data_IF_665271893719
#
_entry.id   IF_665271893719
#
_cell.length_a   1.000
_cell.length_b   1.000
_cell.length_c   1.000
_cell.angle_alpha   90.00
_cell.angle_beta   90.00
_cell.angle_gamma   90.00
#
_symmetry.space_group_name_H-M   'P 1'
#
loop_
_entity.id
_entity.type
_entity.pdbx_description
1 polymer ?
#
# COMPACT_ATOMS: atom_id res chain seq x y z
N UNK A 1 -12.90 3.04 -4.84
CA UNK A 1 -13.14 3.66 -6.41
C UNK A 1 -12.02 5.72 -5.69
N UNK A 2 -12.37 5.75 -4.44
CA UNK A 2 -11.37 7.05 -3.67
C UNK A 2 -10.42 6.66 -3.55
N UNK A 3 -9.34 5.80 -2.61
CA UNK A 3 -8.54 4.88 -2.49
C UNK A 3 -6.93 4.75 -3.79
N UNK A 4 -8.35 4.52 -4.60
CA UNK A 4 -7.25 4.38 -6.00
C UNK A 4 -7.13 5.58 -6.84
N UNK A 5 -8.03 6.15 -7.21
CA UNK A 5 -8.27 7.55 -7.66
C UNK A 5 -6.81 8.56 -6.70
N UNK A 6 -7.32 9.03 -5.32
CA UNK A 6 -6.48 9.26 -4.35
C UNK A 6 -4.84 8.87 -5.07
N UNK A 7 -4.43 7.59 -4.77
CA UNK A 7 -2.85 7.17 -5.21
C UNK A 7 -2.49 7.57 -6.45
N UNK A 8 -3.98 7.18 -7.90
CA UNK A 8 -3.17 7.78 -9.07
C UNK A 8 -2.65 9.09 -8.98
N UNK A 9 -3.56 9.88 -8.32
CA UNK A 9 -3.18 11.43 -8.25
C UNK A 9 -1.78 11.95 -7.91
N UNK A 10 -1.47 10.77 -6.44
CA UNK A 10 -0.34 11.39 -5.97
C UNK A 10 0.85 10.92 -6.35
N UNK A 11 0.22 9.69 -7.43
CA UNK A 11 2.02 9.32 -8.43
C UNK A 11 2.85 8.60 -7.83
N UNK A 12 2.81 8.19 -6.49
CA UNK A 12 3.74 8.04 -5.61
C UNK A 12 4.65 6.54 -6.08
N UNK A 13 5.63 6.05 -6.07
CA UNK A 13 6.51 4.92 -6.55
C UNK A 13 5.94 4.15 -5.51
N UNK A 14 6.01 4.42 -4.30
CA UNK A 14 5.63 3.34 -2.87
C UNK A 14 5.32 4.16 -2.09
N UNK A 15 4.11 3.33 -1.74
CA UNK A 15 3.11 3.57 -0.22
C UNK A 15 3.80 1.82 0.41
N UNK A 16 2.50 2.18 1.50
CA UNK A 16 2.28 1.57 2.81
C UNK A 16 0.99 2.03 3.57
N UNK A 17 0.41 1.07 3.97
CA UNK A 17 -1.04 1.18 4.82
C UNK A 17 -0.51 1.49 5.97
N UNK A 18 -0.93 2.64 6.77
CA UNK A 18 -1.17 3.10 8.34
C UNK A 18 -2.21 2.43 9.29
N UNK A 19 -2.74 1.13 8.45
CA UNK A 19 -3.91 0.84 9.16
C UNK A 19 -3.81 -0.14 9.97
N UNK A 20 -3.51 -0.29 10.87
CA UNK A 20 -2.91 -1.29 11.82
C UNK A 20 -4.06 -1.20 13.03
N UNK A 21 -4.73 -3.02 12.71
CA UNK A 21 -6.37 -2.88 13.51
C UNK A 21 -7.40 -3.06 12.82
N UNK A 22 -7.33 -1.68 11.75
CA UNK A 22 -8.68 -1.68 10.80
C UNK A 22 -9.06 -2.59 9.81
N UNK A 23 -7.67 -3.23 9.09
CA UNK A 23 -8.48 -4.16 8.56
C UNK A 23 -8.02 -5.43 8.89
N UNK A 24 -9.01 -6.83 8.67
CA UNK A 24 -9.03 -7.99 8.87
C UNK A 24 -8.20 -8.71 7.66
N UNK A 25 -7.25 -9.70 7.85
CA UNK A 25 -6.66 -10.11 6.76
C UNK A 25 -7.22 -10.35 4.94
N UNK A 26 -8.54 -10.48 5.13
CA UNK A 26 -9.21 -10.34 3.24
C UNK A 26 -8.88 -8.68 3.12
N UNK A 27 -9.04 -7.70 3.97
CA UNK A 27 -9.04 -6.23 3.74
C UNK A 27 -7.26 -5.97 3.62
N UNK A 28 -6.22 -7.00 4.53
CA UNK A 28 -5.14 -6.41 3.64
C UNK A 28 -4.76 -7.17 2.50
N UNK A 29 -5.25 -8.48 2.07
CA UNK A 29 -5.04 -9.04 0.71
C UNK A 29 -5.73 -8.59 -0.34
N UNK A 30 -6.77 -7.80 -0.14
CA UNK A 30 -7.40 -6.98 -1.11
C UNK A 30 -6.53 -5.90 -1.89
N UNK A 31 -5.82 -5.07 -0.09
CA UNK A 31 -4.61 -3.72 -0.49
C UNK A 31 -3.69 -4.29 -1.78
N UNK A 32 -2.99 -5.15 -0.70
CA UNK A 32 -1.51 -5.44 -1.37
C UNK A 32 -2.07 -6.44 -2.90
N UNK A 33 -2.94 -6.98 -2.98
CA UNK A 33 -2.59 -7.26 -4.12
C UNK A 33 -3.70 -6.63 -5.58
N UNK A 34 -5.00 -6.31 -5.00
CA UNK A 34 -5.74 -6.08 -5.65
C UNK A 34 -5.76 -4.51 -6.41
N UNK A 35 -5.36 -3.43 -5.23
CA UNK A 35 -5.43 -2.16 -5.69
C UNK A 35 -3.79 -1.68 -6.04
N UNK A 36 -2.92 -2.66 -5.97
CA UNK A 36 -1.10 -2.27 -6.19
C UNK A 36 -1.26 -2.87 -8.14
N UNK A 37 -2.38 -4.01 -8.08
CA UNK A 37 -2.29 -3.90 -9.78
C UNK A 37 -3.32 -2.68 -10.86
N UNK A 38 -3.92 -1.93 -9.64
CA UNK A 38 -4.50 -0.88 -10.12
C UNK A 38 -3.71 0.58 -10.33
N UNK A 39 -2.42 0.69 -9.61
CA UNK A 39 -2.31 2.02 -9.39
C UNK A 39 -0.67 1.72 -9.75
N UNK A 40 0.31 3.01 -9.87
CA UNK A 40 1.42 2.92 -10.68
C UNK A 40 2.46 3.24 -9.34
N UNK A 41 1.52 2.26 -7.98
CA UNK A 41 2.38 2.57 -6.60
C UNK A 41 2.65 0.58 -6.13
N UNK A 42 3.77 0.64 -5.73
CA UNK A 42 4.07 -0.80 -4.83
C UNK A 42 3.79 -0.42 -3.33
N UNK A 43 2.60 -1.36 -3.40
CA UNK A 43 2.69 -1.17 -1.79
C UNK A 43 3.48 -2.23 -0.32
N UNK A 44 4.30 -1.88 0.30
CA UNK A 44 5.08 -2.38 1.06
C UNK A 44 4.37 -2.71 2.68
N UNK A 45 4.61 -3.69 3.14
CA UNK A 45 4.37 -4.32 4.30
C UNK A 45 4.96 -3.78 5.34
N UNK A 46 4.57 -3.37 6.18
CA UNK A 46 5.37 -2.87 7.61
C UNK A 46 5.35 -2.97 8.53
N UNK A 47 4.41 -4.33 8.52
CA UNK A 47 3.84 -4.74 10.01
C UNK A 47 4.98 -5.57 10.83
N UNK A 48 6.44 -5.88 10.37
CA UNK A 48 6.93 -6.67 11.06
C UNK A 48 7.89 -5.81 11.75
N UNK A 49 7.28 -4.27 12.00
CA UNK A 49 8.14 -3.28 13.03
C UNK A 49 9.15 -3.20 13.07
N UNK A 50 9.79 -2.77 11.39
CA UNK A 50 11.05 -2.54 10.95
C UNK A 50 11.53 -1.41 10.26
N UNK A 51 12.46 -0.49 10.88
CA UNK A 51 12.45 1.20 10.62
C UNK A 51 12.27 0.76 8.65
N UNK A 52 11.49 1.61 7.97
CA UNK A 52 11.42 1.77 6.40
C UNK A 52 12.74 2.29 6.03
N UNK A 53 13.29 1.33 4.83
CA UNK A 53 14.38 1.71 3.87
C UNK A 53 13.77 1.74 2.37
N UNK A 54 14.39 3.16 2.04
CA UNK A 54 13.34 3.21 0.27
C UNK A 54 14.50 2.38 -0.59
N UNK A 55 13.49 1.22 -1.06
CA UNK A 55 14.77 0.31 -2.08
C UNK A 55 14.98 1.26 -2.88
N UNK A 56 16.34 1.05 -3.11
CA UNK A 56 17.11 1.39 -4.83
C UNK A 56 16.74 0.53 -5.40
N UNK A 57 16.05 1.42 -6.93
CA UNK A 57 16.08 0.72 -7.89
C UNK A 57 17.26 0.26 -8.57
#
# INVERSE_FOLDING_TARGET
KETVDFARSVGARHGFLIHEGLLNGRGWQLSFDRHQEMVPTTFHDLRNGQPWEVPQD
#
